data_IF_346207601810
#
_entry.id   IF_346207601810
#
_cell.length_a   1.000
_cell.length_b   1.000
_cell.length_c   1.000
_cell.angle_alpha   90.00
_cell.angle_beta   90.00
_cell.angle_gamma   90.00
#
_symmetry.space_group_name_H-M   'P 1'
#
loop_
_entity.id
_entity.type
_entity.pdbx_description
1 polymer ?
#
# COMPACT_ATOMS: atom_id res chain seq x y z
N UNK A 1 40.08 -16.59 -24.24
CA UNK A 1 38.70 -15.92 -24.57
C UNK A 1 38.48 -15.35 -22.61
N UNK A 2 38.35 -14.25 -22.81
CA UNK A 2 37.62 -13.14 -21.55
C UNK A 2 36.66 -14.00 -21.12
N UNK A 3 36.95 -13.40 -19.48
CA UNK A 3 35.21 -13.92 -18.57
C UNK A 3 34.19 -13.19 -19.03
N UNK A 4 34.24 -12.14 -19.74
CA UNK A 4 33.34 -11.53 -20.41
C UNK A 4 32.46 -12.52 -21.32
N UNK A 5 32.92 -13.50 -22.36
CA UNK A 5 32.15 -14.05 -22.89
C UNK A 5 31.60 -15.76 -22.41
N UNK A 6 32.62 -15.63 -21.34
CA UNK A 6 31.38 -16.75 -20.49
C UNK A 6 30.76 -16.43 -20.02
N UNK A 7 30.40 -15.23 -19.56
CA UNK A 7 28.88 -15.40 -18.70
C UNK A 7 27.66 -14.31 -19.91
N UNK A 8 28.23 -14.30 -21.28
CA UNK A 8 27.05 -14.57 -22.05
C UNK A 8 26.09 -15.78 -22.61
N UNK A 9 27.35 -16.85 -21.87
CA UNK A 9 26.81 -18.38 -22.26
C UNK A 9 25.72 -19.00 -21.15
N UNK A 10 26.21 -17.97 -19.22
CA UNK A 10 25.74 -18.39 -18.50
C UNK A 10 24.55 -17.45 -17.79
N UNK A 11 23.53 -17.83 -18.49
CA UNK A 11 22.50 -16.29 -18.06
C UNK A 11 21.91 -16.25 -16.75
N UNK A 12 22.15 -17.76 -15.96
CA UNK A 12 22.10 -17.68 -14.38
C UNK A 12 22.71 -16.80 -13.22
N UNK A 13 22.41 -15.79 -13.31
CA UNK A 13 22.95 -15.26 -12.12
C UNK A 13 22.78 -16.12 -11.17
N UNK A 14 23.72 -17.13 -9.92
CA UNK A 14 23.80 -17.79 -8.75
C UNK A 14 22.64 -17.83 -8.69
N UNK A 15 21.31 -18.33 -8.34
CA UNK A 15 20.23 -18.72 -7.41
C UNK A 15 20.65 -17.82 -5.75
N UNK A 16 20.19 -16.90 -5.49
CA UNK A 16 20.96 -16.07 -4.17
C UNK A 16 20.12 -17.35 -3.29
N UNK A 17 21.24 -18.04 -2.93
CA UNK A 17 21.11 -18.83 -1.47
C UNK A 17 20.13 -18.05 -0.27
N UNK A 18 19.39 -18.25 0.04
CA UNK A 18 18.54 -17.86 1.44
C UNK A 18 18.17 -18.74 2.59
N UNK A 19 18.55 -18.30 3.69
CA UNK A 19 17.90 -19.61 4.42
C UNK A 19 16.75 -19.31 5.39
N UNK A 20 16.46 -17.94 5.21
CA UNK A 20 15.25 -17.42 5.62
C UNK A 20 14.55 -16.49 4.95
N UNK A 21 13.08 -16.43 5.00
CA UNK A 21 12.10 -15.44 4.26
C UNK A 21 11.44 -14.80 5.37
N UNK A 22 11.28 -13.36 5.06
CA UNK A 22 10.59 -12.22 6.26
C UNK A 22 9.51 -11.89 5.51
N UNK A 23 8.45 -11.70 5.93
CA UNK A 23 7.35 -11.33 5.25
C UNK A 23 7.07 -10.05 6.47
N UNK A 24 7.01 -8.90 5.66
CA UNK A 24 6.03 -7.46 6.51
C UNK A 24 5.32 -6.72 5.44
N UNK A 25 5.07 -5.62 5.95
CA UNK A 25 4.14 -4.79 5.69
C UNK A 25 5.27 -3.59 4.73
N UNK A 26 4.71 -3.40 3.41
CA UNK A 26 5.61 -2.28 2.65
C UNK A 26 4.85 -0.89 2.78
N UNK A 27 6.13 -0.10 3.16
CA UNK A 27 5.83 1.27 3.08
C UNK A 27 5.86 1.61 2.00
N UNK A 28 4.84 3.10 1.59
CA UNK A 28 4.80 3.71 0.40
C UNK A 28 6.22 4.13 -0.57
N UNK A 29 7.34 4.10 0.34
CA UNK A 29 8.72 4.56 -0.14
C UNK A 29 8.96 3.05 -0.69
N UNK A 30 8.67 1.97 0.04
CA UNK A 30 9.34 0.47 -0.28
C UNK A 30 8.51 0.17 -1.62
N UNK A 31 6.96 0.18 -1.80
CA UNK A 31 6.61 0.17 -2.65
C UNK A 31 6.93 0.72 -4.53
N UNK A 32 7.51 2.59 -3.87
CA UNK A 32 7.87 3.44 -4.99
C UNK A 32 9.42 3.03 -5.49
N UNK A 33 10.20 2.65 -4.71
CA UNK A 33 11.34 1.58 -5.03
C UNK A 33 11.61 0.50 -5.71
N UNK A 34 10.32 -0.04 -5.92
CA UNK A 34 10.00 -1.68 -6.41
C UNK A 34 9.58 -1.22 -7.88
N UNK A 35 9.39 0.16 -8.35
CA UNK A 35 8.40 0.58 -9.32
C UNK A 35 9.20 1.25 -10.53
N UNK A 36 8.83 0.65 -11.49
CA UNK A 36 9.42 1.23 -12.71
C UNK A 36 8.73 2.31 -13.08
N UNK A 37 7.77 2.60 -12.39
CA UNK A 37 6.50 3.79 -12.94
C UNK A 37 5.13 3.75 -12.38
N UNK A 38 4.40 4.67 -12.50
CA UNK A 38 3.44 4.78 -12.35
C UNK A 38 2.19 4.59 -13.14
N UNK A 39 1.07 4.26 -13.22
CA UNK A 39 0.15 3.79 -14.09
C UNK A 39 -1.22 4.57 -13.35
N UNK A 40 -1.67 5.49 -14.47
CA UNK A 40 -2.20 6.49 -14.54
C UNK A 40 -3.36 6.07 -15.11
N UNK A 41 -3.62 5.03 -16.06
CA UNK A 41 -4.48 4.98 -16.42
C UNK A 41 -5.59 3.06 -16.34
N UNK A 42 -7.04 2.91 -16.64
CA UNK A 42 -7.11 1.52 -16.56
C UNK A 42 -7.20 0.73 -17.81
N UNK A 43 -6.85 1.30 -18.65
CA UNK A 43 -6.84 0.84 -19.89
C UNK A 43 -5.57 -0.17 -20.23
N UNK A 44 -6.09 -1.73 -20.84
CA UNK A 44 -5.01 -2.73 -20.82
C UNK A 44 -3.90 -2.48 -22.18
N UNK A 45 -4.80 -2.94 -23.03
CA UNK A 45 -4.65 -3.26 -24.49
C UNK A 45 -5.40 -2.32 -25.34
N UNK A 46 -5.00 -1.63 -26.49
CA UNK A 46 -6.25 -1.29 -27.45
C UNK A 46 -6.95 -2.73 -28.42
N UNK A 47 -7.56 -2.51 -28.53
CA UNK A 47 -8.87 -3.60 -29.00
C UNK A 47 -8.44 -3.77 -30.51
N UNK A 48 -7.87 -2.91 -31.16
CA UNK A 48 -7.78 -2.92 -32.57
C UNK A 48 -6.38 -3.17 -33.00
N UNK A 49 -5.49 -2.77 -32.27
CA UNK A 49 -4.16 -2.99 -32.22
C UNK A 49 -3.46 -4.19 -31.50
N UNK A 50 -4.23 -4.44 -30.34
CA UNK A 50 -3.43 -4.96 -29.38
C UNK A 50 -1.92 -5.02 -28.75
N UNK A 51 -1.71 -3.73 -29.27
CA UNK A 51 -0.77 -3.31 -28.37
C UNK A 51 -1.37 -2.69 -26.90
N UNK A 52 -0.11 -2.64 -25.92
CA UNK A 52 -0.29 -2.15 -24.87
C UNK A 52 -0.70 -0.35 -24.94
N UNK A 53 -1.87 0.00 -24.13
CA UNK A 53 -2.34 1.37 -23.76
C UNK A 53 -1.29 1.80 -23.09
N UNK A 54 -0.96 3.11 -23.57
CA UNK A 54 0.45 4.16 -23.02
C UNK A 54 0.03 4.29 -21.45
N UNK A 55 1.00 4.54 -20.37
CA UNK A 55 0.34 4.53 -18.88
C UNK A 55 -0.99 3.80 -18.63
N UNK A 56 -0.94 2.65 -19.40
CA UNK A 56 -2.23 1.42 -18.68
C UNK A 56 -1.37 0.62 -17.62
N UNK A 57 -2.43 -0.55 -17.57
CA UNK A 57 -2.19 -1.73 -17.02
C UNK A 57 -0.95 -2.38 -17.31
N UNK A 58 -0.86 -2.60 -18.95
CA UNK A 58 0.38 -2.92 -20.02
C UNK A 58 1.37 -2.41 -20.12
N UNK A 59 1.34 -0.97 -19.67
CA UNK A 59 2.45 -0.44 -20.41
C UNK A 59 3.74 -1.18 -20.84
N UNK A 60 4.14 -0.85 -21.93
CA UNK A 60 5.62 -1.09 -22.60
C UNK A 60 6.73 -0.53 -21.95
N UNK A 61 6.24 1.15 -21.17
CA UNK A 61 7.21 1.92 -20.96
C UNK A 61 7.77 1.67 -19.51
N UNK A 62 6.43 1.15 -18.99
CA UNK A 62 6.82 0.70 -17.55
C UNK A 62 7.22 -0.69 -16.96
N UNK A 63 6.71 -1.59 -17.98
CA UNK A 63 6.99 -2.85 -17.60
C UNK A 63 7.71 -3.55 -18.76
N UNK A 64 8.00 -2.94 -19.72
CA UNK A 64 9.35 -3.35 -20.59
C UNK A 64 8.46 -3.65 -22.07
N UNK A 65 9.33 -3.96 -22.83
CA UNK A 65 9.07 -4.49 -24.80
C UNK A 65 8.39 -5.34 -24.39
N UNK A 66 6.60 -5.28 -25.23
CA UNK A 66 6.49 -7.23 -25.92
C UNK A 66 7.14 -7.85 -26.73
N UNK A 67 8.23 -7.45 -27.35
CA UNK A 67 9.27 -8.37 -28.64
C UNK A 67 10.91 -8.19 -27.88
N UNK A 68 11.17 -9.74 -27.99
CA UNK A 68 12.60 -9.12 -27.33
C UNK A 68 13.57 -8.02 -28.28
N UNK A 69 13.75 -7.33 -28.18
CA UNK A 69 14.99 -6.31 -28.32
C UNK A 69 14.06 -5.62 -29.42
N UNK A 70 12.90 -5.11 -29.41
CA UNK A 70 12.09 -3.99 -30.37
C UNK A 70 11.13 -3.65 -29.46
N UNK A 71 11.19 -2.27 -29.17
CA UNK A 71 10.74 -1.43 -29.17
C UNK A 71 9.04 -1.12 -29.35
N UNK A 72 7.82 -0.41 -28.46
CA UNK A 72 6.92 -0.35 -29.36
C UNK A 72 6.53 0.22 -30.50
N UNK A 73 6.90 1.35 -30.60
CA UNK A 73 6.61 1.98 -32.51
C UNK A 73 7.11 1.12 -33.56
N UNK A 74 8.29 0.06 -32.80
CA UNK A 74 9.18 -0.53 -34.14
C UNK A 74 10.34 0.47 -34.67
N UNK A 75 10.81 1.92 -34.49
CA UNK A 75 11.79 2.37 -34.53
C UNK A 75 13.73 1.63 -34.28
N UNK A 76 13.51 1.27 -33.09
CA UNK A 76 14.34 0.54 -32.41
C UNK A 76 13.76 -1.24 -32.82
N UNK A 77 14.84 -1.88 -33.47
CA UNK A 77 14.69 -3.74 -33.80
C UNK A 77 16.31 -4.18 -34.00
N UNK A 78 16.47 -5.37 -33.22
CA UNK A 78 17.61 -6.00 -32.98
C UNK A 78 18.41 -6.11 -31.77
N UNK A 79 19.42 -6.76 -31.66
CA UNK A 79 20.38 -6.46 -29.85
C UNK A 79 21.76 -5.44 -29.90
N UNK A 80 21.59 -4.82 -31.30
CA UNK A 80 22.62 -3.61 -31.18
C UNK A 80 22.12 -2.31 -30.40
N UNK A 81 20.66 -2.46 -30.50
CA UNK A 81 20.08 -1.37 -29.79
C UNK A 81 19.84 -1.38 -28.43
N UNK A 82 20.38 -2.34 -27.41
CA UNK A 82 20.25 -3.02 -26.30
C UNK A 82 20.05 -1.92 -25.20
N UNK A 83 19.19 -1.48 -24.19
CA UNK A 83 19.58 -0.67 -23.51
C UNK A 83 19.17 0.89 -23.85
N UNK A 84 18.85 0.94 -25.06
CA UNK A 84 18.72 2.33 -25.63
C UNK A 84 17.03 2.40 -25.30
N UNK A 85 16.68 3.89 -24.77
CA UNK A 85 14.71 3.99 -24.15
C UNK A 85 14.53 4.44 -25.80
N UNK A 86 13.77 4.05 -26.72
CA UNK A 86 13.25 5.07 -27.87
C UNK A 86 12.95 6.69 -26.98
N UNK A 87 12.86 7.32 -28.16
CA UNK A 87 12.38 8.86 -27.82
C UNK A 87 11.33 8.97 -28.78
N UNK A 88 10.57 8.08 -29.08
CA UNK A 88 9.35 8.19 -29.70
C UNK A 88 8.62 7.74 -28.96
N UNK A 89 8.64 6.21 -28.30
CA UNK A 89 7.42 5.78 -27.88
C UNK A 89 7.61 5.23 -26.04
N UNK A 90 9.32 5.87 -25.84
CA UNK A 90 9.53 6.02 -24.38
C UNK A 90 10.34 4.35 -24.02
N UNK A 91 10.20 3.44 -24.87
CA UNK A 91 9.98 1.80 -24.74
C UNK A 91 11.43 1.32 -24.16
N UNK A 92 11.94 0.76 -23.53
CA UNK A 92 13.47 0.72 -23.17
C UNK A 92 13.48 -0.78 -24.47
N UNK A 93 15.01 -0.69 -25.28
CA UNK A 93 14.82 -1.84 -26.02
C UNK A 93 15.76 -2.85 -25.32
N UNK A 94 14.97 -3.71 -24.80
CA UNK A 94 15.33 -5.06 -23.68
C UNK A 94 14.82 -6.49 -23.83
N UNK A 95 15.20 -7.13 -23.61
CA UNK A 95 13.96 -8.43 -23.36
C UNK A 95 12.72 -8.55 -22.92
N UNK A 96 11.92 -9.34 -23.70
CA UNK A 96 10.49 -9.30 -22.84
C UNK A 96 10.36 -10.06 -21.55
N UNK A 97 11.45 -10.73 -21.36
CA UNK A 97 11.58 -10.94 -19.67
C UNK A 97 11.27 -10.38 -18.87
N UNK A 98 11.68 -9.23 -18.99
CA UNK A 98 11.81 -8.06 -17.69
C UNK A 98 10.09 -7.72 -17.30
N UNK A 99 8.86 -8.01 -18.55
CA UNK A 99 7.43 -8.04 -18.48
C UNK A 99 7.20 -8.97 -17.59
N UNK A 100 7.90 -9.83 -16.85
CA UNK A 100 7.95 -11.13 -15.62
C UNK A 100 8.58 -10.19 -14.34
N UNK A 101 9.49 -9.55 -14.36
CA UNK A 101 9.92 -8.91 -13.12
C UNK A 101 9.98 -7.15 -12.95
N UNK A 102 9.51 -6.73 -13.83
CA UNK A 102 9.45 -5.05 -13.17
C UNK A 102 7.43 -5.24 -12.59
N UNK A 103 7.82 -4.34 -11.57
CA UNK A 103 6.58 -3.83 -10.78
C UNK A 103 5.95 -2.50 -11.22
N UNK A 104 5.17 -2.26 -11.18
CA UNK A 104 4.61 -0.51 -11.05
C UNK A 104 3.74 -0.29 -9.90
N UNK A 105 3.47 1.05 -9.78
CA UNK A 105 2.68 1.37 -9.04
C UNK A 105 1.27 2.24 -9.17
N UNK A 106 0.19 1.99 -8.60
CA UNK A 106 -1.11 3.42 -8.90
C UNK A 106 -1.17 4.33 -6.91
N UNK A 107 -0.85 5.16 -7.17
CA UNK A 107 -0.88 6.32 -6.57
C UNK A 107 -2.06 6.46 -6.28
N UNK A 108 -3.29 6.76 -4.73
CA UNK A 108 -4.17 7.00 -4.42
C UNK A 108 -4.95 8.14 -4.62
N UNK A 109 -5.60 8.40 -4.94
CA UNK A 109 -6.42 9.86 -5.06
C UNK A 109 -7.00 10.26 -3.34
N UNK A 110 -7.02 8.65 -2.66
CA UNK A 110 -7.44 8.91 -1.72
C UNK A 110 -6.99 8.13 -0.74
N UNK A 111 -6.39 8.36 0.54
CA UNK A 111 -6.20 6.75 1.11
C UNK A 111 -7.12 5.86 1.74
N UNK A 112 -6.80 4.41 1.46
CA UNK A 112 -7.91 3.22 1.78
C UNK A 112 -7.59 2.39 2.23
N UNK A 113 -8.06 1.63 3.60
CA UNK A 113 -7.87 0.63 4.57
C UNK A 113 -7.69 -0.75 3.67
N UNK A 114 -6.57 -1.09 3.92
CA UNK A 114 -6.55 -2.45 3.90
C UNK A 114 -7.35 -3.44 4.23
N UNK A 115 -8.18 -4.16 2.92
CA UNK A 115 -9.06 -4.94 3.62
C UNK A 115 -8.75 -6.42 4.79
N UNK A 116 -7.58 -6.80 4.85
CA UNK A 116 -7.27 -7.53 5.44
C UNK A 116 -6.31 -7.28 6.65
N UNK A 117 -6.37 -6.20 7.54
CA UNK A 117 -6.80 -5.46 8.06
C UNK A 117 -7.23 -4.69 9.00
N UNK A 118 -8.93 -4.38 8.53
CA UNK A 118 -9.94 -4.02 8.50
C UNK A 118 -10.77 -5.05 9.32
N UNK A 119 -11.41 -5.89 7.82
CA UNK A 119 -12.61 -6.93 7.62
C UNK A 119 -12.42 -8.26 8.49
N UNK A 120 -10.74 -8.75 8.56
CA UNK A 120 -10.33 -10.07 9.70
C UNK A 120 -10.58 -9.48 10.90
N UNK A 121 -10.86 -11.10 11.49
CA UNK A 121 -11.52 -11.31 12.54
C UNK A 121 -10.44 -11.90 13.83
N UNK A 122 -9.96 -11.05 15.07
CA UNK A 122 -9.95 -9.44 15.15
C UNK A 122 -9.35 -8.42 14.37
N UNK A 123 -9.82 -7.17 13.91
CA UNK A 123 -9.67 -6.10 13.33
C UNK A 123 -8.32 -5.62 13.80
N UNK A 124 -7.33 -6.15 12.87
CA UNK A 124 -5.90 -5.38 13.42
C UNK A 124 -6.26 -3.69 13.70
N UNK A 125 -6.92 -3.08 12.56
CA UNK A 125 -6.91 -1.19 13.49
C UNK A 125 -7.85 -0.85 14.02
N UNK A 126 -8.96 -1.82 14.13
CA UNK A 126 -9.84 -1.49 15.25
C UNK A 126 -9.03 -1.78 16.62
N UNK A 127 -8.16 -3.11 16.47
CA UNK A 127 -7.83 -3.21 17.77
C UNK A 127 -6.34 -2.41 18.18
N UNK A 128 -6.16 -1.93 16.88
CA UNK A 128 -4.63 -1.01 17.46
C UNK A 128 -5.10 0.15 17.85
N UNK A 129 -6.71 0.93 17.08
CA UNK A 129 -7.11 2.25 17.79
C UNK A 129 -7.78 2.00 18.89
N UNK A 130 -8.16 0.79 19.34
CA UNK A 130 -8.80 0.67 20.98
C UNK A 130 -10.43 0.92 20.59
N UNK A 131 -10.90 0.31 19.38
CA UNK A 131 -12.36 0.85 18.45
C UNK A 131 -12.95 0.07 18.27
N UNK A 132 -14.59 -0.19 18.79
CA UNK A 132 -15.13 -1.21 17.66
C UNK A 132 -14.75 -1.05 16.16
N UNK A 133 -15.39 -2.12 15.51
CA UNK A 133 -15.25 -2.58 14.21
C UNK A 133 -16.48 -1.70 13.43
N UNK A 134 -17.13 -1.69 14.08
CA UNK A 134 -18.51 -0.91 13.80
C UNK A 134 -18.24 0.95 13.88
N UNK A 135 -17.71 1.06 14.62
CA UNK A 135 -17.02 2.86 14.88
C UNK A 135 -16.15 2.76 13.67
N UNK A 136 -14.99 2.23 13.62
CA UNK A 136 -13.88 2.24 12.36
C UNK A 136 -14.56 2.39 11.33
N UNK A 137 -15.56 1.56 10.72
CA UNK A 137 -16.47 1.44 9.58
C UNK A 137 -16.87 2.86 9.34
N UNK A 138 -17.90 3.37 10.18
CA UNK A 138 -18.31 4.69 9.87
C UNK A 138 -17.64 5.66 9.84
N UNK A 139 -16.30 5.57 10.78
CA UNK A 139 -15.22 6.70 9.97
C UNK A 139 -14.98 6.97 8.41
N UNK A 140 -14.74 5.45 8.12
CA UNK A 140 -14.33 4.87 6.83
C UNK A 140 -15.29 5.53 5.54
N UNK A 141 -16.44 4.97 5.80
CA UNK A 141 -17.19 5.17 5.45
C UNK A 141 -18.16 6.39 4.74
N UNK A 142 -17.39 7.47 5.87
CA UNK A 142 -17.55 9.01 5.80
C UNK A 142 -19.20 9.06 6.52
N UNK A 143 -19.48 8.25 7.49
CA UNK A 143 -20.83 8.31 8.12
C UNK A 143 -20.43 9.51 9.69
N UNK A 144 -19.17 9.12 10.13
CA UNK A 144 -19.07 9.88 11.41
C UNK A 144 -17.39 10.25 11.32
N UNK A 145 -17.94 11.97 12.17
CA UNK A 145 -15.97 12.63 12.56
C UNK A 145 -15.40 11.70 13.25
N UNK A 146 -13.81 11.65 13.58
CA UNK A 146 -13.46 11.09 14.69
C UNK A 146 -12.24 12.25 14.69
N UNK A 147 -12.57 12.24 16.57
CA UNK A 147 -11.50 13.50 17.17
C UNK A 147 -10.24 12.93 16.71
N UNK A 148 -9.16 13.71 16.70
CA UNK A 148 -8.00 13.83 16.20
C UNK A 148 -7.08 14.00 17.47
N UNK A 149 -7.08 14.93 17.78
CA UNK A 149 -6.61 16.04 18.77
C UNK A 149 -8.05 16.77 19.53
N UNK A 150 -8.21 16.94 20.63
CA UNK A 150 -9.27 17.65 21.38
C UNK A 150 -8.21 18.99 21.71
N UNK A 151 -7.78 19.23 21.55
CA UNK A 151 -6.68 20.36 22.43
C UNK A 151 -6.92 20.53 23.45
N UNK A 152 -7.93 22.06 23.71
CA UNK A 152 -8.73 22.38 25.36
C UNK A 152 -9.99 22.41 25.34
N UNK A 153 -10.20 21.56 24.35
CA UNK A 153 -12.20 20.83 24.71
C UNK A 153 -12.50 20.31 25.78
N UNK A 154 -13.82 19.65 26.17
CA UNK A 154 -14.35 18.57 26.57
C UNK A 154 -14.12 17.44 25.75
N UNK A 155 -13.43 17.47 24.54
CA UNK A 155 -13.42 16.53 23.50
C UNK A 155 -12.87 15.36 23.66
N UNK A 156 -13.18 14.11 23.71
CA UNK A 156 -12.15 12.79 24.11
C UNK A 156 -11.32 12.55 22.72
N UNK A 157 -9.90 11.96 22.89
CA UNK A 157 -9.50 11.61 21.18
C UNK A 157 -10.71 10.30 21.31
N UNK A 158 -10.28 9.96 19.68
CA UNK A 158 -10.85 9.08 19.44
C UNK A 158 -12.58 8.90 19.75
N UNK A 159 -13.23 10.07 19.88
CA UNK A 159 -14.97 10.46 20.02
C UNK A 159 -14.99 10.84 18.17
N UNK A 160 -16.03 9.78 18.46
CA UNK A 160 -17.45 9.80 16.98
C UNK A 160 -18.54 11.01 17.26
N UNK A 161 -18.07 12.04 16.31
CA UNK A 161 -19.06 13.13 16.51
C UNK A 161 -19.72 12.95 14.71
N UNK A 162 -21.05 12.96 14.95
CA UNK A 162 -21.88 13.43 13.85
C UNK A 162 -21.68 14.81 13.01
N UNK A 163 -22.25 14.79 11.72
CA UNK A 163 -21.62 16.14 11.18
C UNK A 163 -22.73 17.28 12.10
N UNK A 164 -23.98 17.19 12.73
CA UNK A 164 -24.56 17.96 13.55
C UNK A 164 -23.25 18.15 14.72
N UNK A 165 -23.32 17.00 15.66
CA UNK A 165 -22.02 17.45 16.63
C UNK A 165 -21.41 18.46 16.20
N UNK A 166 -20.10 17.54 14.87
CA UNK A 166 -18.98 18.18 14.75
C UNK A 166 -19.39 20.06 14.56
N UNK A 167 -20.41 20.22 13.54
CA UNK A 167 -20.82 21.58 13.42
C UNK A 167 -21.11 22.64 14.71
N UNK A 168 -21.17 22.10 16.20
CA UNK A 168 -21.97 22.53 16.91
C UNK A 168 -20.61 22.49 17.74
N UNK A 169 -19.73 21.64 18.07
CA UNK A 169 -18.33 21.52 18.29
C UNK A 169 -17.53 22.69 17.78
N UNK A 170 -17.84 23.37 16.45
CA UNK A 170 -16.94 24.34 16.07
C UNK A 170 -17.05 25.45 16.34
N UNK A 171 -18.91 26.01 16.35
CA UNK A 171 -19.28 27.05 16.53
C UNK A 171 -19.24 27.16 18.41
N UNK A 172 -19.02 25.74 19.14
CA UNK A 172 -18.69 26.28 20.67
C UNK A 172 -17.14 26.60 20.78
N UNK A 173 -15.85 25.89 20.46
CA UNK A 173 -14.80 25.33 20.62
C UNK A 173 -14.11 26.59 19.55
N UNK A 174 -14.25 27.14 18.43
CA UNK A 174 -13.48 27.62 17.32
C UNK A 174 -13.77 26.04 16.37
N UNK A 175 -13.20 26.59 15.15
CA UNK A 175 -12.82 25.90 14.06
C UNK A 175 -11.38 24.96 14.29
N UNK A 176 -10.12 25.72 14.96
CA UNK A 176 -8.41 25.89 15.28
C UNK A 176 -8.67 25.26 16.56
N UNK A 177 -9.34 25.13 17.78
CA UNK A 177 -9.52 24.54 18.87
C UNK A 177 -9.20 23.07 18.89
N UNK A 178 -9.63 22.09 18.07
CA UNK A 178 -9.51 20.89 18.27
C UNK A 178 -9.39 20.27 16.68
N UNK A 179 -8.97 19.29 16.39
CA UNK A 179 -8.45 18.51 14.99
C UNK A 179 -9.72 17.85 14.96
N UNK A 180 -10.25 17.40 14.09
CA UNK A 180 -10.80 16.19 13.79
C UNK A 180 -10.88 15.97 12.29
N UNK A 181 -11.41 14.67 11.92
CA UNK A 181 -11.51 13.94 10.34
C UNK A 181 -12.20 13.32 10.31
N UNK A 182 -12.30 12.79 8.55
CA UNK A 182 -13.65 11.96 8.54
C UNK A 182 -12.67 10.60 6.98
N UNK A 183 -12.98 9.68 7.11
CA UNK A 183 -12.34 8.66 6.38
C UNK A 183 -11.02 8.20 6.58
N UNK A 184 -10.40 7.37 5.97
CA UNK A 184 -9.12 6.24 5.77
C UNK A 184 -7.91 7.84 6.30
N UNK A 185 -7.84 8.50 5.61
CA UNK A 185 -7.13 10.02 6.13
C UNK A 185 -6.90 10.15 7.57
N UNK A 186 -8.20 9.97 8.04
CA UNK A 186 -8.28 10.50 9.56
C UNK A 186 -7.67 9.13 10.53
N UNK A 187 -7.91 8.41 10.16
CA UNK A 187 -7.86 7.15 10.46
C UNK A 187 -6.28 6.80 10.68
N UNK A 188 -5.30 6.89 9.56
CA UNK A 188 -4.18 6.94 8.84
C UNK A 188 -3.08 8.07 10.11
N UNK A 189 -3.88 9.28 9.91
CA UNK A 189 -3.30 10.09 10.92
C UNK A 189 -3.57 9.88 12.41
N UNK A 190 -4.48 9.29 13.24
CA UNK A 190 -4.73 8.68 14.19
C UNK A 190 -3.36 7.73 14.71
N UNK A 191 -3.24 6.89 13.35
CA UNK A 191 -2.79 5.55 13.28
C UNK A 191 -0.96 5.75 13.67
N UNK A 192 -0.71 6.90 12.82
CA UNK A 192 0.40 7.40 12.56
C UNK A 192 1.21 8.37 13.96
N UNK A 193 0.36 8.77 14.98
CA UNK A 193 0.53 9.45 16.13
C UNK A 193 0.27 8.39 17.37
N UNK A 194 0.35 7.30 17.20
CA UNK A 194 0.25 6.44 18.21
C UNK A 194 2.35 6.02 19.04
N UNK A 195 2.38 6.44 19.93
CA UNK A 195 3.66 6.19 20.41
C UNK A 195 3.54 4.42 21.17
N UNK A 196 4.00 3.70 20.09
CA UNK A 196 3.40 2.02 20.53
C UNK A 196 4.79 1.65 21.53
N UNK A 197 5.42 2.52 22.47
CA UNK A 197 6.29 1.92 23.22
C UNK A 197 5.41 2.41 24.32
N UNK A 198 5.13 3.99 24.65
CA UNK A 198 4.49 3.95 25.63
C UNK A 198 3.16 3.57 25.88
N UNK A 199 2.70 2.75 24.69
CA UNK A 199 1.25 2.50 25.11
C UNK A 199 1.38 0.91 24.94
N UNK A 200 2.51 0.19 24.84
CA UNK A 200 3.23 -0.79 25.50
C UNK A 200 3.06 -0.64 26.80
N UNK A 201 3.41 0.20 27.48
CA UNK A 201 3.96 0.34 28.97
C UNK A 201 2.79 0.21 29.67
N UNK A 202 2.06 1.06 29.22
CA UNK A 202 0.66 1.65 29.77
C UNK A 202 -0.14 0.25 29.87
N UNK A 203 -0.47 -0.35 28.64
CA UNK A 203 -0.87 -1.71 28.52
C UNK A 203 -0.52 -2.79 29.43
N UNK A 204 0.66 -2.98 30.15
CA UNK A 204 1.30 -3.95 31.08
C UNK A 204 0.82 -3.15 32.12
N UNK A 205 0.82 -2.01 32.53
CA UNK A 205 0.32 -1.69 33.99
C UNK A 205 -0.81 -1.69 34.04
N UNK A 206 -1.92 -1.93 32.76
CA UNK A 206 -3.27 -1.84 33.31
C UNK A 206 -4.20 -3.71 33.05
N UNK A 207 -3.23 -4.00 32.47
CA UNK A 207 -3.34 -5.74 32.58
C UNK A 207 -2.43 -6.26 34.00
N UNK A 208 -1.66 -5.89 34.75
CA UNK A 208 -1.58 -6.39 36.26
C UNK A 208 -2.39 -5.14 37.04
N UNK A 209 -2.77 -4.53 37.19
CA UNK A 209 -4.00 -4.10 37.81
C UNK A 209 -5.15 -4.17 37.78
N UNK A 210 -5.63 -4.86 36.60
CA UNK A 210 -7.23 -5.46 36.05
C UNK A 210 -7.39 -6.09 37.02
N UNK A 211 -9.17 -6.05 37.61
CA UNK A 211 -8.94 -7.32 38.37
C UNK A 211 -10.05 -7.80 37.71
N UNK A 212 -10.34 -7.73 36.18
CA UNK A 212 -11.68 -8.06 35.04
C UNK A 212 -11.09 -9.12 34.09
N UNK A 213 -11.07 -10.76 34.27
CA UNK A 213 -10.50 -11.18 33.60
C UNK A 213 -11.12 -10.83 31.70
N UNK A 214 -12.28 -10.18 31.54
CA UNK A 214 -12.66 -9.90 30.06
C UNK A 214 -11.54 -8.56 30.00
N UNK A 215 -11.39 -7.76 30.93
CA UNK A 215 -10.41 -6.15 30.30
C UNK A 215 -9.30 -6.63 30.20
N UNK A 216 -8.80 -7.96 31.21
CA UNK A 216 -6.98 -8.49 31.27
C UNK A 216 -7.44 -8.90 29.61
N UNK A 217 -7.75 -9.81 29.28
CA UNK A 217 -8.27 -10.40 27.91
C UNK A 217 -8.27 -9.23 26.80
N UNK A 218 -8.38 -8.47 26.41
CA UNK A 218 -8.80 -7.44 25.68
C UNK A 218 -7.68 -6.85 25.74
N UNK A 219 -6.76 -6.42 27.03
CA UNK A 219 -5.42 -5.48 26.75
C UNK A 219 -4.65 -6.43 26.58
N UNK A 220 -4.52 -8.07 26.73
CA UNK A 220 -3.37 -8.85 26.55
C UNK A 220 -3.36 -9.06 24.78
N UNK A 221 -4.42 -8.96 24.12
CA UNK A 221 -4.78 -8.95 22.85
C UNK A 221 -3.95 -8.03 22.09
N UNK A 222 -4.17 -6.61 22.70
CA UNK A 222 -3.73 -5.46 22.05
C UNK A 222 -2.51 -5.01 22.49
N UNK A 223 -1.59 -5.39 23.64
CA UNK A 223 -0.77 -6.07 23.66
C UNK A 223 0.34 -6.52 22.77
N UNK A 224 -0.16 -7.62 22.53
CA UNK A 224 0.31 -8.64 21.89
C UNK A 224 0.68 -8.60 20.16
N UNK A 225 -0.51 -7.31 19.73
CA UNK A 225 -0.25 -6.74 18.49
C UNK A 225 0.72 -5.52 18.56
N UNK A 226 0.86 -4.75 19.40
CA UNK A 226 1.44 -3.41 19.75
C UNK A 226 3.18 -3.99 19.71
N UNK A 227 3.29 -5.23 20.10
CA UNK A 227 5.08 -5.85 20.49
C UNK A 227 4.62 -5.95 19.19
N UNK A 228 3.85 -7.28 18.30
CA UNK A 228 4.60 -7.59 17.13
C UNK A 228 4.64 -6.48 15.96
N UNK A 229 4.44 -5.10 15.84
CA UNK A 229 4.70 -4.06 15.46
C UNK A 229 6.19 -3.73 15.93
N UNK A 230 6.28 -3.04 16.87
CA UNK A 230 7.57 -2.99 17.50
C UNK A 230 9.16 -3.88 17.23
N UNK A 231 8.71 -5.34 17.12
CA UNK A 231 9.27 -6.41 17.44
C UNK A 231 9.61 -6.39 15.42
N UNK A 232 8.77 -6.41 14.89
CA UNK A 232 8.91 -6.53 13.52
C UNK A 232 9.53 -4.97 12.57
N UNK A 233 9.44 -3.92 13.20
CA UNK A 233 9.42 -2.66 12.78
C UNK A 233 8.66 -2.01 11.65
N UNK A 234 7.32 -2.71 11.72
CA UNK A 234 6.24 -2.00 11.07
C UNK A 234 5.74 -0.77 11.42
N UNK A 235 5.15 -0.41 11.17
CA UNK A 235 4.37 0.89 11.17
C UNK A 235 2.76 1.23 10.91
N UNK A 236 2.00 1.07 11.70
CA UNK A 236 0.95 0.92 12.29
C UNK A 236 -0.16 1.48 11.07
N UNK A 237 0.37 2.72 10.34
CA UNK A 237 -0.41 3.76 9.21
C UNK A 237 -0.20 2.44 7.32
N UNK A 238 0.93 1.92 7.79
CA UNK A 238 1.10 1.10 6.86
C UNK A 238 -0.35 -0.11 6.35
N UNK A 239 -1.28 0.16 7.40
CA UNK A 239 -2.20 -0.82 7.01
C UNK A 239 -3.49 0.08 6.66
N UNK A 240 -2.89 1.46 5.66
CA UNK A 240 -3.84 2.45 5.65
C UNK A 240 -2.96 2.44 4.29
N UNK A 241 -3.55 2.28 2.84
CA UNK A 241 -2.66 2.42 1.82
C UNK A 241 -3.11 3.65 1.00
N UNK A 242 -1.45 4.71 0.86
CA UNK A 242 -1.93 5.59 -0.46
C UNK A 242 -1.21 5.37 -1.56
N UNK A 243 -0.38 4.23 -1.61
CA UNK A 243 0.24 3.77 -2.83
C UNK A 243 0.20 1.97 -3.20
N UNK A 244 -0.52 1.92 -4.19
CA UNK A 244 -0.50 0.02 -4.18
C UNK A 244 0.24 -0.30 -5.19
N UNK A 245 1.04 -1.27 -4.97
CA UNK A 245 1.72 -1.98 -6.15
C UNK A 245 1.21 -3.02 -7.28
N UNK A 246 1.47 -2.58 -8.05
CA UNK A 246 1.32 -3.38 -9.70
C UNK A 246 2.18 -4.24 -9.92
N UNK A 247 1.66 -6.01 -9.86
CA UNK A 247 2.70 -6.95 -10.21
C UNK A 247 2.96 -6.79 -11.94
N UNK A 248 3.90 -7.56 -11.96
CA UNK A 248 4.11 -7.53 -13.60
C UNK A 248 3.45 -8.19 -14.37
N UNK A 249 3.30 -7.96 -15.52
CA UNK A 249 1.79 -8.26 -16.20
C UNK A 249 1.85 -9.52 -16.74
N UNK A 250 2.81 -10.15 -17.33
CA UNK A 250 3.45 -12.11 -17.39
C UNK A 250 2.55 -12.45 -16.04
N UNK A 251 2.67 -12.04 -15.00
CA UNK A 251 1.87 -12.87 -13.47
C UNK A 251 0.57 -12.41 -13.40
N UNK A 252 -0.09 -11.53 -14.64
CA UNK A 252 -1.66 -11.50 -14.68
C UNK A 252 -1.85 -11.24 -16.04
N UNK A 253 -1.61 -12.49 -17.13
CA UNK A 253 -1.70 -12.19 -18.30
C UNK A 253 -3.36 -12.03 -18.61
N UNK A 254 -3.25 -11.14 -19.58
CA UNK A 254 -4.89 -11.11 -20.00
C UNK A 254 -5.18 -12.47 -20.95
N UNK A 255 -6.54 -13.18 -20.68
CA UNK A 255 -7.11 -14.67 -21.60
C UNK A 255 -8.17 -14.12 -22.49
N UNK A 256 -8.06 -14.62 -23.74
CA UNK A 256 -9.20 -14.45 -24.59
C UNK A 256 -10.27 -15.48 -24.05
N UNK A 257 -11.28 -14.92 -24.40
CA UNK A 257 -12.69 -15.56 -23.86
C UNK A 257 -13.19 -16.21 -25.64
N UNK A 258 -13.64 -17.20 -25.47
CA UNK A 258 -14.43 -17.73 -26.06
C UNK A 258 -15.02 -16.62 -27.53
N UNK A 259 -14.24 -16.80 -28.60
CA UNK A 259 -15.29 -15.84 -30.01
C UNK A 259 -13.92 -14.50 -29.97
N UNK A 260 -12.68 -15.07 -29.16
CA UNK A 260 -11.59 -13.73 -29.68
C UNK A 260 -11.87 -12.32 -28.60
N UNK A 261 -12.63 -12.18 -27.80
CA UNK A 261 -13.20 -10.64 -27.07
C UNK A 261 -11.97 -11.12 -25.84
#
# INVERSE_FOLDING_TARGET
MSQELLNVFNPTAPAQTFNKIRISLASPEKILSWSFGEIKKPETINYRTFKPERDGLFCARIFGPTKDYECLCGKYKRMKYKGIVCEKCGVEVTLTKVRRERMGHIELAAPCAHIWFLKSLPSRVSLMLDMTLKDVERVLYFEQYIVIEPGLTNLTPNQLLTEEEYLQAQEEFGEDSFTAGIGAEAIREILSNIDMETEAEKLRVEIAESTSELKTKKYAKRLKLITAFLESGNRPEWMILTVIPVIPPELRPLVPLDGGR
#
